data_IF_777887090604
#
_entry.id   IF_777887090604
#
_cell.length_a   1.000
_cell.length_b   1.000
_cell.length_c   1.000
_cell.angle_alpha   90.00
_cell.angle_beta   90.00
_cell.angle_gamma   90.00
#
_symmetry.space_group_name_H-M   'P 1'
#
loop_
_entity.id
_entity.type
_entity.pdbx_description
1 polymer ?
#
# COMPACT_ATOMS: atom_id res chain seq x y z
N UNK A 1 5.21 9.04 -5.80
CA UNK A 1 6.39 9.27 -4.57
C UNK A 1 6.83 8.21 -3.56
N UNK A 2 7.68 8.42 -3.29
CA UNK A 2 8.43 7.60 -1.95
C UNK A 2 7.93 8.04 -1.00
N UNK A 3 7.89 7.73 0.08
CA UNK A 3 7.52 7.89 1.74
C UNK A 3 7.87 7.27 3.08
N UNK A 4 7.79 8.02 4.15
CA UNK A 4 7.99 6.92 5.27
C UNK A 4 6.43 7.63 6.48
N UNK A 5 6.06 6.44 6.74
CA UNK A 5 4.74 6.79 7.97
C UNK A 5 5.17 6.60 9.00
N UNK A 6 4.89 7.30 10.19
CA UNK A 6 5.82 7.60 11.62
C UNK A 6 4.98 7.40 12.82
N UNK A 7 5.24 7.03 13.83
CA UNK A 7 4.49 7.19 14.97
C UNK A 7 4.37 8.60 15.40
N UNK A 8 3.31 9.36 16.07
CA UNK A 8 2.83 10.37 16.51
C UNK A 8 3.17 11.60 15.48
N UNK A 9 3.09 12.75 15.94
CA UNK A 9 3.18 14.22 15.22
C UNK A 9 4.44 14.57 14.77
N UNK A 10 5.62 13.83 15.31
CA UNK A 10 6.89 14.59 14.91
C UNK A 10 7.14 14.09 13.28
N UNK A 11 8.47 15.05 13.25
CA UNK A 11 8.75 14.49 11.77
C UNK A 11 10.14 13.91 12.05
N UNK A 12 10.57 13.59 13.23
CA UNK A 12 11.78 12.22 14.18
C UNK A 12 10.44 11.18 14.43
N UNK A 13 9.62 11.04 14.75
CA UNK A 13 9.00 10.06 15.44
C UNK A 13 9.38 8.85 14.62
N UNK A 14 9.23 7.27 15.17
CA UNK A 14 9.48 6.06 14.72
C UNK A 14 8.96 5.98 14.09
N UNK A 15 9.72 5.69 12.43
CA UNK A 15 9.15 5.18 11.29
C UNK A 15 8.19 3.81 11.55
N UNK A 16 7.24 3.39 11.19
CA UNK A 16 6.55 2.14 11.21
C UNK A 16 6.69 1.65 9.89
N UNK A 17 6.52 2.23 8.83
CA UNK A 17 6.62 2.12 7.48
C UNK A 17 7.36 3.05 6.51
N UNK A 18 8.02 2.23 5.29
CA UNK A 18 8.99 2.61 4.22
C UNK A 18 8.03 2.39 2.87
N UNK A 19 7.88 3.18 2.08
CA UNK A 19 7.14 3.19 0.68
C UNK A 19 8.20 3.33 0.05
N UNK A 20 8.68 2.61 -1.04
CA UNK A 20 9.87 2.82 -2.25
C UNK A 20 9.19 3.14 -3.53
N UNK A 21 7.99 3.57 -3.95
CA UNK A 21 7.08 3.32 -4.74
C UNK A 21 6.36 1.56 -5.62
N UNK A 22 7.45 0.79 -4.87
CA UNK A 22 6.56 -0.68 -5.51
C UNK A 22 6.11 -1.55 -3.82
N UNK A 23 7.58 -1.35 -2.75
CA UNK A 23 7.26 -2.13 -1.88
C UNK A 23 6.62 -1.11 -0.69
N UNK A 24 5.79 -1.67 0.33
CA UNK A 24 5.47 -1.44 1.50
C UNK A 24 6.40 -1.65 2.76
N UNK A 25 7.33 -0.89 3.46
CA UNK A 25 8.16 -2.19 4.11
C UNK A 25 7.52 -1.62 5.56
N UNK A 26 8.00 -3.11 6.63
CA UNK A 26 8.25 -2.45 7.63
C UNK A 26 9.30 -1.46 8.60
N UNK A 27 9.50 -0.97 9.17
CA UNK A 27 10.24 0.40 9.55
C UNK A 27 10.83 0.97 9.03
N UNK A 28 11.82 1.83 9.07
CA UNK A 28 12.99 2.56 8.15
C UNK A 28 13.51 2.01 6.71
N UNK A 29 14.04 0.49 7.40
CA UNK A 29 15.30 0.07 6.18
C UNK A 29 14.37 -0.45 5.20
N UNK A 30 15.36 -0.16 4.04
CA UNK A 30 15.00 -0.38 2.54
C UNK A 30 15.49 -1.87 2.36
N UNK A 31 15.83 -2.80 3.44
CA UNK A 31 15.82 -4.29 3.43
C UNK A 31 14.63 -4.73 4.59
N UNK A 32 13.94 -3.90 4.99
CA UNK A 32 12.76 -4.79 5.96
C UNK A 32 11.83 -4.90 5.45
N UNK A 33 10.90 -6.18 6.14
CA UNK A 33 10.08 -7.03 5.52
C UNK A 33 8.85 -6.42 4.78
N UNK A 34 8.57 -6.80 3.88
CA UNK A 34 7.67 -6.45 2.71
C UNK A 34 6.63 -6.43 2.96
N UNK A 35 5.24 -6.14 3.53
CA UNK A 35 4.20 -6.23 3.57
C UNK A 35 3.39 -6.09 2.45
N UNK A 36 3.35 -5.00 1.76
CA UNK A 36 2.57 -5.11 0.10
C UNK A 36 3.75 -5.04 -0.73
N UNK A 37 3.42 -5.27 -1.87
CA UNK A 37 3.58 -4.62 -3.31
C UNK A 37 2.80 -4.13 -4.15
N UNK A 38 3.18 -3.21 -5.14
CA UNK A 38 2.59 -2.52 -6.04
C UNK A 38 3.18 -2.65 -7.23
N UNK A 39 1.89 -3.12 -8.23
CA UNK A 39 3.32 -3.33 -9.58
C UNK A 39 2.50 -2.31 -10.54
N UNK A 40 2.03 -0.88 -10.18
CA UNK A 40 0.88 -0.36 -10.91
C UNK A 40 -0.52 -0.63 -11.42
N UNK A 41 -0.75 -1.70 -11.00
CA UNK A 41 -2.08 -1.89 -10.97
C UNK A 41 -2.50 -2.94 -10.08
N UNK A 42 -1.90 -3.51 -9.10
CA UNK A 42 -2.58 -4.27 -8.15
C UNK A 42 -1.56 -4.51 -7.04
N UNK A 43 -2.38 -4.06 -5.76
CA UNK A 43 -1.79 -4.47 -4.54
C UNK A 43 -1.76 -5.86 -4.25
N UNK A 44 -0.57 -6.43 -4.03
CA UNK A 44 -0.39 -8.02 -3.38
C UNK A 44 0.07 -7.97 -1.81
N UNK A 45 -0.10 -9.27 -1.38
CA UNK A 45 0.43 -9.44 -0.06
C UNK A 45 2.08 -9.62 -0.18
N UNK A 46 3.04 -9.28 0.18
CA UNK A 46 4.21 -9.59 0.72
C UNK A 46 4.88 -8.76 -0.81
N UNK A 47 6.27 -9.23 -1.14
CA UNK A 47 7.30 -9.27 -2.15
C UNK A 47 6.94 -9.39 -3.24
N UNK A 48 6.15 -10.97 -3.46
CA UNK A 48 6.01 -11.40 -4.87
C UNK A 48 5.21 -10.55 -5.99
N UNK A 49 5.99 -10.78 -6.95
CA UNK A 49 4.45 -10.36 -8.04
C UNK A 49 3.91 -11.17 -8.49
N UNK A 50 3.71 -12.90 -7.88
CA UNK A 50 2.88 -13.51 -7.59
C UNK A 50 2.22 -13.65 -6.41
N UNK A 51 2.30 -12.80 -5.63
CA UNK A 51 1.44 -12.83 -4.58
C UNK A 51 0.53 -12.57 -4.46
N UNK A 52 -0.92 -12.94 -3.50
CA UNK A 52 -2.15 -13.07 -3.30
C UNK A 52 -2.36 -11.49 -3.88
N UNK A 53 -3.38 -10.97 -4.89
CA UNK A 53 -3.85 -10.06 -5.08
C UNK A 53 -4.53 -9.48 -3.78
N UNK A 54 -4.60 -8.52 -3.41
CA UNK A 54 -5.44 -8.20 -2.54
C UNK A 54 -6.46 -6.87 -2.77
N UNK A 55 -5.57 -5.88 -4.07
CA UNK A 55 -6.74 -4.98 -4.62
C UNK A 55 -6.18 -4.83 -5.76
N UNK A 56 -6.89 -4.30 -6.85
CA UNK A 56 -6.77 -3.93 -8.11
C UNK A 56 -7.49 -2.76 -8.30
N UNK A 57 -6.04 -1.55 -8.61
CA UNK A 57 -6.58 -0.12 -9.53
C UNK A 57 -7.32 -0.02 -10.81
N UNK A 58 -8.36 0.63 -10.52
CA UNK A 58 -9.11 0.88 -11.52
C UNK A 58 -9.46 2.25 -11.97
N UNK A 59 -8.92 2.79 -12.50
CA UNK A 59 -9.76 4.76 -12.45
C UNK A 59 -9.20 4.93 -10.97
N UNK A 60 -10.23 5.69 -10.63
CA UNK A 60 -10.20 6.04 -9.34
C UNK A 60 -9.94 5.45 -8.13
N UNK A 61 -11.04 3.89 -8.65
CA UNK A 61 -11.46 2.82 -7.69
C UNK A 61 -10.31 2.05 -7.60
N UNK A 62 -10.02 1.20 -5.80
CA UNK A 62 -9.65 0.13 -5.66
C UNK A 62 -10.84 -0.67 -5.55
N UNK A 63 -10.45 -1.75 -5.87
CA UNK A 63 -11.43 -3.09 -6.01
C UNK A 63 -11.10 -4.35 -5.39
N UNK A 64 -11.65 -5.22 -4.35
CA UNK A 64 -11.24 -6.32 -4.30
C UNK A 64 -10.75 -7.07 -5.02
N UNK A 65 -9.48 -8.37 -4.82
CA UNK A 65 -9.07 -9.27 -5.01
C UNK A 65 -8.25 -8.52 -6.73
N UNK A 66 -8.26 -9.04 -7.69
CA UNK A 66 -7.61 -9.11 -9.02
C UNK A 66 -8.53 -8.67 -10.30
N UNK A 67 -9.64 -8.46 -10.05
CA UNK A 67 -10.77 -8.80 -11.38
C UNK A 67 -11.41 -7.15 -11.60
N UNK A 68 -11.56 -7.20 -12.71
CA UNK A 68 -12.74 -6.32 -12.84
C UNK A 68 -14.09 -5.84 -12.42
N UNK A 69 -14.47 -6.96 -11.99
CA UNK A 69 -15.60 -7.04 -11.21
C UNK A 69 -15.37 -7.73 -9.74
N UNK A 70 -14.64 -7.57 -9.44
CA UNK A 70 -13.97 -7.01 -7.91
C UNK A 70 -15.10 -5.92 -6.98
N UNK A 71 -15.75 -6.12 -6.21
CA UNK A 71 -16.26 -4.77 -5.13
C UNK A 71 -15.77 -3.28 -5.13
N UNK A 72 -15.94 -2.42 -5.61
CA UNK A 72 -15.44 -1.07 -4.84
C UNK A 72 -15.06 -1.30 -3.52
N UNK A 73 -14.03 -0.67 -3.02
CA UNK A 73 -14.03 -0.25 -1.48
C UNK A 73 -13.54 0.54 -1.44
N UNK A 74 -13.18 1.24 -2.25
CA UNK A 74 -12.55 2.70 -2.21
C UNK A 74 -12.59 3.73 -4.17
N UNK A 75 -13.09 5.07 -3.26
CA UNK A 75 -12.95 5.69 -4.45
C UNK A 75 -11.98 6.43 -4.25
N UNK A 76 -10.74 7.31 -4.68
CA UNK A 76 -9.51 8.14 -4.94
C UNK A 76 -10.06 9.20 -5.77
N UNK A 77 -9.92 10.56 -4.88
CA UNK A 77 -10.24 12.02 -5.71
C UNK A 77 -8.62 12.55 -5.12
N UNK A 78 -8.16 12.97 -5.82
CA UNK A 78 -6.84 14.12 -5.28
C UNK A 78 -5.80 12.70 -5.35
N UNK A 79 -4.29 13.28 -4.82
CA UNK A 79 -3.69 12.31 -4.75
C UNK A 79 -3.46 11.97 -3.28
N UNK A 80 -3.56 10.65 -3.25
CA UNK A 80 -3.77 10.03 -1.80
C UNK A 80 -2.48 9.28 -2.43
N UNK A 81 -1.43 8.64 -0.88
CA UNK A 81 -0.64 7.98 -1.59
C UNK A 81 -1.30 6.77 -0.93
N UNK A 82 -0.86 5.35 -2.10
CA UNK A 82 -1.18 4.18 -2.63
C UNK A 82 -0.96 3.24 -0.94
N UNK A 83 0.56 3.82 -0.24
CA UNK A 83 0.59 3.02 0.93
C UNK A 83 -0.66 3.28 1.94
N UNK A 84 -1.18 4.47 2.21
CA UNK A 84 -2.22 4.72 2.98
C UNK A 84 -3.21 3.76 2.74
N UNK A 85 -3.79 4.01 1.58
CA UNK A 85 -4.86 2.85 1.12
C UNK A 85 -4.50 1.35 1.29
N UNK A 86 -3.30 0.63 1.21
CA UNK A 86 -3.01 -0.99 1.23
C UNK A 86 -3.32 -1.03 2.61
N UNK A 87 -2.84 -0.05 3.55
CA UNK A 87 -2.68 -0.07 5.43
C UNK A 87 -4.15 -0.13 6.17
N UNK A 88 -5.01 0.53 5.48
CA UNK A 88 -6.66 0.93 5.54
C UNK A 88 -7.37 -0.18 5.19
N UNK A 89 -6.93 -0.82 3.62
CA UNK A 89 -7.33 -1.69 3.11
C UNK A 89 -7.22 -3.54 4.31
N UNK A 90 -5.90 -3.31 4.11
CA UNK A 90 -5.47 -4.33 4.67
C UNK A 90 -5.64 -4.53 6.65
N UNK A 91 -6.12 -3.60 7.05
CA UNK A 91 -6.36 -3.27 8.63
C UNK A 91 -5.30 -3.51 9.22
N UNK A 92 -4.14 -2.98 9.27
CA UNK A 92 -2.90 -3.14 9.93
C UNK A 92 -2.83 -1.41 10.59
N UNK A 93 -3.99 -0.93 10.47
CA UNK A 93 -4.25 0.47 11.00
C UNK A 93 -5.58 0.46 11.72
#
# INVERSE_FOLDING_TARGET
MSGKIRNGSSSMGTVLFNWDRKNLRQGSSSMGTVVVNFDGKNIRSGSSSMGTTLYNIDGKNIRQGSSSMGSVIFNIDGSIPLPLCALIATGII
#
